data_IF_959633012883
#
_entry.id   IF_959633012883
#
_cell.length_a   1.000
_cell.length_b   1.000
_cell.length_c   1.000
_cell.angle_alpha   90.00
_cell.angle_beta   90.00
_cell.angle_gamma   90.00
#
_symmetry.space_group_name_H-M   'P 1'
#
loop_
_entity.id
_entity.type
_entity.pdbx_description
1 polymer ?
#
# COMPACT_ATOMS: atom_id res chain seq x y z
N UNK A 1 -2.47 -2.81 -6.84
CA UNK A 1 -4.19 -1.92 -7.48
C UNK A 1 -3.66 -1.05 -8.66
N UNK A 2 -4.59 -1.12 -9.71
CA UNK A 2 -3.78 0.15 -10.50
C UNK A 2 -5.25 0.66 -11.41
N UNK A 3 -5.40 2.28 -10.55
CA UNK A 3 -6.09 3.15 -11.23
C UNK A 3 -5.92 3.84 -12.49
N UNK A 4 -7.05 3.85 -13.06
CA UNK A 4 -6.78 4.20 -14.60
C UNK A 4 -7.85 5.58 -14.66
N UNK A 5 -7.35 6.87 -14.81
CA UNK A 5 -8.06 7.74 -14.53
C UNK A 5 -8.77 8.06 -16.35
N UNK A 6 -9.81 8.89 -16.36
CA UNK A 6 -10.48 9.78 -17.61
C UNK A 6 -9.47 10.27 -18.97
N UNK A 7 -8.21 10.68 -18.31
CA UNK A 7 -7.51 11.66 -18.76
C UNK A 7 -6.18 10.71 -19.05
N UNK A 8 -6.29 9.47 -18.78
CA UNK A 8 -5.50 8.19 -19.15
C UNK A 8 -4.43 8.05 -18.02
N UNK A 9 -4.37 8.84 -17.29
CA UNK A 9 -2.98 8.42 -16.45
C UNK A 9 -3.24 7.46 -15.22
N UNK A 10 -1.98 6.42 -15.08
CA UNK A 10 -1.60 5.42 -14.71
C UNK A 10 -1.70 5.67 -13.23
N UNK A 11 -2.49 5.04 -12.20
CA UNK A 11 -1.63 5.41 -10.95
C UNK A 11 -1.82 3.85 -10.07
N UNK A 12 -0.37 3.26 -9.55
CA UNK A 12 -0.45 1.68 -9.31
C UNK A 12 -0.16 2.60 -7.58
N UNK A 13 -0.59 1.25 -6.83
CA UNK A 13 -0.71 2.09 -5.40
C UNK A 13 -1.46 0.59 -4.14
N UNK A 14 -1.43 1.19 -3.19
CA UNK A 14 -2.64 0.25 -2.19
C UNK A 14 -3.75 0.86 -1.60
N UNK A 15 -4.74 0.60 -1.51
CA UNK A 15 -5.99 1.11 -1.05
C UNK A 15 -6.05 1.57 0.08
N UNK A 16 -6.32 2.40 0.35
CA UNK A 16 -5.88 2.95 1.88
C UNK A 16 -8.03 2.97 2.94
N UNK A 17 -8.84 2.98 1.84
CA UNK A 17 -9.83 3.30 2.10
C UNK A 17 -11.14 3.48 0.58
N UNK A 18 -12.27 2.78 0.20
CA UNK A 18 -12.45 3.04 -0.44
C UNK A 18 -13.88 3.13 0.05
N UNK A 19 -14.97 3.82 -0.94
CA UNK A 19 -16.21 3.98 -0.74
C UNK A 19 -17.23 4.73 -1.57
N UNK A 20 -18.48 4.40 -1.47
CA UNK A 20 -19.04 4.83 -2.32
C UNK A 20 -19.17 5.16 -3.72
N UNK A 21 -18.10 6.64 -3.54
CA UNK A 21 -17.64 7.54 -4.43
C UNK A 21 -16.21 7.88 -5.07
N UNK A 22 -15.92 7.26 -3.55
CA UNK A 22 -14.20 7.98 -4.00
C UNK A 22 -13.24 6.60 -3.62
N UNK A 23 -12.10 6.85 -3.76
CA UNK A 23 -11.17 5.73 -3.66
C UNK A 23 -9.66 6.36 -3.22
N UNK A 24 -9.46 6.03 -2.15
CA UNK A 24 -7.73 6.25 -1.48
C UNK A 24 -7.08 5.55 -1.81
N UNK A 25 -6.00 6.08 -2.26
CA UNK A 25 -4.51 5.17 -2.98
C UNK A 25 -3.56 5.51 -2.29
N UNK A 26 -2.34 4.49 -1.76
CA UNK A 26 -1.42 5.53 -1.56
C UNK A 26 -0.47 4.75 -2.84
N UNK A 27 0.44 5.73 -3.35
CA UNK A 27 1.03 5.48 -4.43
C UNK A 27 2.28 4.68 -3.99
N UNK A 28 3.06 4.42 -5.12
CA UNK A 28 4.27 3.60 -4.69
C UNK A 28 5.58 4.58 -4.56
N UNK A 29 5.06 6.36 -4.29
CA UNK A 29 6.16 7.54 -3.70
C UNK A 29 5.65 7.91 -2.37
N UNK A 30 4.76 7.23 -1.74
CA UNK A 30 4.35 7.00 -0.36
C UNK A 30 3.11 8.38 -0.81
N UNK A 31 2.76 8.92 -1.06
CA UNK A 31 1.79 10.12 -1.64
C UNK A 31 0.67 9.74 -1.62
N UNK A 32 -0.56 9.74 -0.49
CA UNK A 32 -1.77 9.62 -0.33
C UNK A 32 -2.81 10.56 -1.63
N UNK A 33 -3.16 9.79 -2.19
CA UNK A 33 -3.88 10.83 -2.94
C UNK A 33 -5.42 9.90 -3.20
N UNK A 34 -6.52 10.97 -3.74
CA UNK A 34 -8.38 10.74 -3.67
C UNK A 34 -8.58 10.36 -4.98
N UNK A 35 -9.35 9.99 -5.43
CA UNK A 35 -9.72 9.62 -6.68
C UNK A 35 -11.78 8.83 -6.89
N UNK A 36 -12.00 10.36 -7.82
CA UNK A 36 -13.67 10.08 -7.67
C UNK A 36 -13.44 8.74 -8.52
N UNK A 37 -14.75 7.88 -8.16
CA UNK A 37 -15.11 6.57 -9.20
C UNK A 37 -15.25 6.92 -10.55
N UNK A 38 -16.05 8.43 -10.36
CA UNK A 38 -16.70 8.92 -12.01
C UNK A 38 -15.48 9.58 -12.78
N UNK A 39 -14.40 9.77 -12.05
CA UNK A 39 -13.26 10.04 -12.62
C UNK A 39 -11.78 8.66 -13.26
N UNK A 40 -12.78 7.98 -13.05
CA UNK A 40 -11.57 6.38 -13.19
C UNK A 40 -12.77 5.51 -14.52
N UNK A 41 -11.70 5.28 -15.35
CA UNK A 41 -11.86 4.62 -16.85
C UNK A 41 -11.90 3.51 -16.27
N UNK A 42 -10.95 2.76 -15.06
CA UNK A 42 -11.08 1.32 -15.45
C UNK A 42 -9.92 1.32 -13.40
N UNK A 43 -10.56 0.47 -12.81
CA UNK A 43 -9.91 -0.23 -11.72
C UNK A 43 -9.57 -1.67 -12.05
N UNK A 44 -8.15 -1.27 -11.69
CA UNK A 44 -7.66 -3.57 -11.98
C UNK A 44 -7.57 -3.90 -10.18
N UNK A 45 -7.40 -4.58 -10.08
CA UNK A 45 -7.06 -5.07 -9.04
C UNK A 45 -6.10 -6.19 -8.97
N UNK A 46 -4.96 -6.07 -8.14
CA UNK A 46 -3.86 -6.43 -8.86
C UNK A 46 -3.24 -7.55 -7.40
N UNK A 47 -3.99 -8.85 -7.17
CA UNK A 47 -3.58 -9.88 -6.19
C UNK A 47 -2.21 -10.09 -5.86
N UNK A 48 -1.48 -9.42 -6.43
CA UNK A 48 0.46 -9.74 -5.77
C UNK A 48 0.49 -8.43 -4.94
N UNK A 49 1.07 -8.99 -4.39
CA UNK A 49 1.78 -7.50 -3.52
C UNK A 49 2.46 -6.49 -4.39
N UNK A 50 2.40 -4.99 -3.82
CA UNK A 50 3.15 -4.08 -3.85
C UNK A 50 4.65 -4.36 -3.30
N UNK A 51 4.75 -5.12 -2.26
CA UNK A 51 6.13 -5.16 -2.31
C UNK A 51 7.33 -5.84 -2.87
N UNK A 52 8.46 -5.09 -2.86
CA UNK A 52 9.25 -6.24 -3.29
C UNK A 52 9.83 -7.43 -2.53
N UNK A 53 10.15 -8.40 -3.52
CA UNK A 53 10.59 -9.84 -3.32
C UNK A 53 11.81 -9.70 -2.32
N UNK A 54 12.20 -9.98 -1.08
CA UNK A 54 12.85 -10.12 -0.06
C UNK A 54 13.62 -11.71 -0.36
N UNK A 55 14.49 -11.65 -1.35
CA UNK A 55 15.19 -13.19 -0.85
C UNK A 55 16.01 -13.22 0.02
N UNK A 56 16.77 -14.60 0.03
CA UNK A 56 17.78 -14.67 1.12
C UNK A 56 19.51 -13.66 0.71
N UNK A 57 19.03 -12.87 -0.80
CA UNK A 57 20.61 -11.81 -1.11
C UNK A 57 19.91 -11.12 -0.35
N UNK A 58 18.78 -10.72 -0.46
CA UNK A 58 18.46 -9.02 -0.27
C UNK A 58 18.68 -8.92 1.71
N UNK A 59 18.03 -10.39 1.99
CA UNK A 59 17.53 -10.21 3.26
C UNK A 59 18.45 -11.55 3.90
N UNK A 60 19.18 -11.88 4.69
CA UNK A 60 19.98 -12.42 4.98
C UNK A 60 19.42 -13.27 6.13
N UNK A 61 19.47 -14.47 6.97
CA UNK A 61 18.89 -15.27 7.86
C UNK A 61 19.17 -14.74 9.33
N UNK A 62 20.55 -13.50 9.52
CA UNK A 62 20.64 -12.86 10.92
C UNK A 62 20.21 -11.52 10.32
N UNK A 63 20.08 -10.75 9.33
CA UNK A 63 19.58 -9.74 9.35
C UNK A 63 17.69 -9.96 9.56
N UNK A 64 17.13 -10.89 9.04
CA UNK A 64 15.73 -10.97 9.81
C UNK A 64 15.34 -11.81 10.99
N UNK A 65 16.07 -12.16 11.42
CA UNK A 65 16.06 -12.59 12.86
C UNK A 65 16.65 -11.10 13.67
N UNK A 66 17.42 -10.34 13.28
CA UNK A 66 17.49 -9.23 14.33
C UNK A 66 16.30 -8.24 13.67
N UNK A 67 15.82 -7.90 12.41
CA UNK A 67 14.41 -7.54 12.42
C UNK A 67 13.11 -8.29 12.81
N UNK A 68 13.10 -9.45 12.93
CA UNK A 68 12.29 -9.70 13.83
C UNK A 68 12.23 -9.61 15.53
N UNK A 69 13.60 -9.60 16.10
CA UNK A 69 13.65 -9.22 17.49
C UNK A 69 13.16 -7.57 17.26
N UNK A 70 13.80 -6.96 16.53
CA UNK A 70 12.92 -5.40 16.63
C UNK A 70 11.48 -5.59 16.68
N UNK A 71 11.44 -5.73 15.97
CA UNK A 71 9.58 -5.94 15.54
C UNK A 71 8.65 -6.44 16.74
N UNK A 72 9.38 -7.54 17.53
CA UNK A 72 8.76 -7.91 18.74
C UNK A 72 8.88 -6.95 20.29
N UNK A 73 9.55 -5.93 19.64
CA UNK A 73 10.14 -4.81 20.64
C UNK A 73 8.73 -4.05 20.58
N UNK A 74 8.26 -3.94 19.21
CA UNK A 74 7.29 -2.29 18.83
C UNK A 74 5.86 -3.01 19.11
N UNK A 75 5.98 -2.44 21.06
CA UNK A 75 4.48 -2.22 21.34
C UNK A 75 3.67 -1.46 20.68
N UNK A 76 2.68 -1.72 19.57
CA UNK A 76 1.68 -0.97 18.90
C UNK A 76 0.95 -0.26 20.04
N UNK A 77 1.32 1.35 19.16
CA UNK A 77 0.43 2.63 19.49
C UNK A 77 -1.08 1.98 20.30
N UNK A 78 -1.00 2.07 21.14
CA UNK A 78 -2.38 1.72 22.24
C UNK A 78 -3.69 2.60 21.52
N UNK A 79 -5.06 2.55 21.40
CA UNK A 79 -6.26 3.14 20.62
C UNK A 79 -6.06 4.55 21.06
N UNK A 80 -6.60 5.09 20.34
CA UNK A 80 -6.64 6.74 20.39
C UNK A 80 -7.32 6.86 21.82
N UNK A 81 -6.87 7.39 22.76
CA UNK A 81 -7.96 7.76 24.05
C UNK A 81 -8.97 9.01 23.31
N UNK A 82 -10.06 8.47 23.75
CA UNK A 82 -11.52 9.24 23.33
C UNK A 82 -11.14 10.43 24.24
#
# INVERSE_FOLDING_TARGET
MTLVTTDGRRVRGVTKGDDAFSIRIMDTREQLQGYLKSSLREIIEEPRSLMPDFDAQRLGERDLDDLLRYLSTLRGAGPPRR
#
